data_IF_406931903862
#
_entry.id   IF_406931903862
#
_cell.length_a   1.000
_cell.length_b   1.000
_cell.length_c   1.000
_cell.angle_alpha   90.00
_cell.angle_beta   90.00
_cell.angle_gamma   90.00
#
_symmetry.space_group_name_H-M   'P 1'
#
loop_
_entity.id
_entity.type
_entity.pdbx_description
1 polymer ?
#
# COMPACT_ATOMS: atom_id res chain seq x y z
N UNK A 1 4.09 0.58 -7.14
CA UNK A 1 4.19 0.72 -5.95
C UNK A 1 4.55 0.78 -4.54
N UNK A 2 3.85 1.21 -3.47
CA UNK A 2 4.82 0.66 -2.50
C UNK A 2 4.44 -0.45 -1.48
N UNK A 3 5.82 -1.08 -1.05
CA UNK A 3 5.70 -2.45 -0.51
C UNK A 3 5.01 -2.66 0.16
N UNK A 4 3.62 -2.27 1.01
CA UNK A 4 2.66 -2.62 2.05
C UNK A 4 1.17 -2.75 1.63
N UNK A 5 1.14 -2.11 0.40
CA UNK A 5 -0.64 -1.69 -0.04
C UNK A 5 -1.22 -2.90 -0.54
N UNK A 6 -0.64 -3.90 -0.86
CA UNK A 6 -0.71 -4.95 -1.66
C UNK A 6 -1.28 -5.83 -0.38
N UNK A 7 -2.42 -6.55 -0.66
CA UNK A 7 -2.85 -7.61 0.36
C UNK A 7 -2.15 -9.47 0.00
N UNK A 8 -1.76 -9.55 1.35
CA UNK A 8 -1.13 -11.22 0.45
C UNK A 8 -2.11 -12.34 -0.01
N UNK A 9 -1.99 -12.42 -1.64
CA UNK A 9 -2.22 -13.51 -2.34
C UNK A 9 -1.93 -13.58 -3.90
N UNK A 10 -1.00 -14.17 -4.57
CA UNK A 10 -0.21 -13.25 -5.90
C UNK A 10 -1.05 -13.64 -7.21
N UNK A 11 -2.11 -14.81 -7.34
CA UNK A 11 -2.68 -14.55 -8.81
C UNK A 11 -4.08 -13.85 -8.91
N UNK A 12 -4.86 -13.77 -7.45
CA UNK A 12 -6.51 -13.33 -7.87
C UNK A 12 -6.36 -12.40 -8.04
N UNK A 13 -5.23 -11.50 -7.39
CA UNK A 13 -5.32 -9.54 -7.53
C UNK A 13 -4.80 -9.10 -9.33
N UNK A 14 -4.36 -9.91 -9.81
CA UNK A 14 -3.93 -9.60 -10.61
C UNK A 14 -5.03 -8.41 -11.94
N UNK A 15 -5.94 -9.47 -11.35
CA UNK A 15 -7.28 -8.58 -12.70
C UNK A 15 -7.79 -7.44 -11.65
N UNK A 16 -7.60 -7.56 -10.28
CA UNK A 16 -8.27 -6.69 -9.84
C UNK A 16 -7.34 -5.18 -9.70
N UNK A 17 -6.01 -5.25 -9.57
CA UNK A 17 -5.12 -3.98 -10.10
C UNK A 17 -5.72 -4.01 -11.35
N UNK A 18 -5.27 -4.29 -12.69
CA UNK A 18 -5.67 -4.09 -13.79
C UNK A 18 -7.23 -3.47 -13.74
N UNK A 19 -8.21 -4.08 -13.66
CA UNK A 19 -9.29 -3.24 -13.18
C UNK A 19 -9.64 -1.44 -12.63
N UNK A 20 -8.78 -1.57 -11.34
CA UNK A 20 -8.19 0.02 -11.01
C UNK A 20 -7.75 0.45 -11.71
N UNK A 21 -6.66 0.06 -12.37
CA UNK A 21 -5.83 1.01 -12.82
C UNK A 21 -6.36 1.55 -14.15
N UNK A 22 -7.55 0.35 -14.99
CA UNK A 22 -8.33 0.77 -16.09
C UNK A 22 -8.88 2.16 -15.94
N UNK A 23 -9.39 2.44 -15.39
CA UNK A 23 -10.17 3.72 -14.57
C UNK A 23 -9.54 4.83 -15.30
N UNK A 24 -7.95 4.41 -15.40
CA UNK A 24 -6.88 5.84 -15.77
C UNK A 24 -6.31 5.91 -17.37
N UNK A 25 -6.49 4.32 -18.28
CA UNK A 25 -5.80 4.89 -19.23
C UNK A 25 -5.92 2.78 -19.69
N UNK A 26 -5.36 2.59 -20.62
CA UNK A 26 -4.81 0.87 -20.85
C UNK A 26 -4.15 0.11 -20.41
N UNK A 27 -4.25 -0.56 -19.24
CA UNK A 27 -3.54 -1.78 -18.70
C UNK A 27 -2.84 -2.47 -19.23
N UNK A 28 -1.73 -2.49 -20.28
CA UNK A 28 -1.05 -3.71 -21.19
C UNK A 28 -0.57 -5.00 -19.70
N UNK A 29 0.15 -4.67 -18.89
CA UNK A 29 0.88 -5.87 -17.94
C UNK A 29 1.01 -5.65 -16.54
N UNK A 30 0.39 -6.87 -15.68
CA UNK A 30 0.56 -5.98 -14.08
C UNK A 30 1.69 -7.30 -13.52
N UNK A 31 3.07 -6.95 -13.03
CA UNK A 31 3.59 -8.00 -12.30
C UNK A 31 3.90 -7.71 -10.91
N UNK A 32 4.08 -8.52 -10.27
CA UNK A 32 4.37 -8.60 -8.69
C UNK A 32 5.44 -8.42 -8.76
N UNK A 33 5.94 -7.72 -7.56
CA UNK A 33 7.59 -7.44 -7.20
C UNK A 33 8.18 -9.10 -6.04
N UNK A 34 8.31 -9.96 -6.67
CA UNK A 34 8.43 -10.80 -5.08
C UNK A 34 9.39 -10.14 -4.46
N UNK A 35 9.76 -10.37 -3.13
CA UNK A 35 10.63 -10.30 -2.04
C UNK A 35 11.27 -11.60 -1.58
N UNK A 36 12.72 -11.21 -1.82
CA UNK A 36 13.53 -12.43 -2.25
C UNK A 36 14.20 -12.16 -0.38
N UNK A 37 14.28 -11.51 0.45
CA UNK A 37 15.22 -10.68 1.51
C UNK A 37 14.20 -11.17 2.92
N UNK A 38 13.02 -11.21 2.73
CA UNK A 38 12.20 -11.01 3.99
C UNK A 38 11.53 -12.71 3.68
N UNK A 39 11.37 -13.66 5.06
CA UNK A 39 10.80 -15.08 5.45
C UNK A 39 9.08 -14.69 4.56
N UNK A 40 8.53 -13.33 4.81
CA UNK A 40 6.81 -13.75 4.43
C UNK A 40 6.88 -13.13 2.70
N UNK A 41 6.66 -14.30 2.00
CA UNK A 41 6.69 -14.17 0.41
C UNK A 41 5.32 -13.25 0.13
N UNK A 42 5.26 -12.29 0.69
CA UNK A 42 4.10 -10.84 0.49
C UNK A 42 4.51 -10.08 -0.63
N UNK A 43 4.14 -10.24 -2.45
CA UNK A 43 4.90 -8.88 -2.70
C UNK A 43 4.41 -7.63 -2.30
N UNK A 44 5.68 -6.96 -1.68
CA UNK A 44 5.39 -6.06 -1.49
C UNK A 44 4.82 -4.97 -2.50
N UNK A 45 5.63 -5.03 -3.55
CA UNK A 45 5.10 -4.06 -4.68
C UNK A 45 4.35 -4.09 -6.21
N UNK A 46 3.94 -4.06 -7.15
CA UNK A 46 3.82 -4.55 -8.28
C UNK A 46 4.45 -3.29 -9.22
N UNK A 47 4.10 -4.13 -10.38
CA UNK A 47 4.93 -3.24 -11.85
C UNK A 47 3.33 -3.31 -12.56
N UNK A 48 3.09 -2.20 -13.14
CA UNK A 48 2.06 -1.88 -13.35
C UNK A 48 2.38 -0.68 -14.92
N UNK A 49 2.21 -1.56 -16.26
CA UNK A 49 2.69 -0.74 -17.86
C UNK A 49 1.41 -0.45 -17.95
N UNK A 50 1.11 0.79 -18.45
CA UNK A 50 0.04 1.44 -18.62
C UNK A 50 0.44 1.50 -20.58
N UNK A 51 -0.20 2.21 -21.38
CA UNK A 51 -0.61 2.21 -22.69
C UNK A 51 0.62 3.28 -22.89
N UNK A 52 0.29 4.35 -22.41
CA UNK A 52 0.82 5.79 -23.10
C UNK A 52 1.86 6.60 -21.93
N UNK A 53 2.43 7.28 -22.09
CA UNK A 53 3.31 8.34 -20.79
C UNK A 53 2.49 8.59 -20.27
N UNK A 54 0.98 9.46 -20.83
CA UNK A 54 0.56 10.52 -20.26
C UNK A 54 -0.61 9.97 -19.38
N UNK A 55 -0.72 8.44 -19.68
CA UNK A 55 -1.26 7.96 -18.99
C UNK A 55 -0.56 7.71 -17.27
N UNK A 56 0.46 7.03 -17.44
CA UNK A 56 1.33 6.81 -16.48
C UNK A 56 1.52 8.20 -15.55
N UNK A 57 2.03 9.33 -15.83
CA UNK A 57 2.06 10.63 -15.38
C UNK A 57 0.57 10.68 -14.64
N UNK A 58 -0.68 10.61 -15.34
CA UNK A 58 -1.64 11.17 -14.74
C UNK A 58 -1.76 9.61 -13.20
N UNK A 59 -1.49 8.75 -13.14
CA UNK A 59 -1.79 7.79 -12.59
C UNK A 59 -1.02 8.19 -11.42
N UNK A 60 0.19 8.77 -11.84
CA UNK A 60 1.55 9.12 -10.72
C UNK A 60 1.04 10.21 -9.85
N UNK A 61 0.10 11.50 -11.07
CA UNK A 61 -0.12 12.61 -10.07
C UNK A 61 -1.78 12.57 -9.20
N UNK A 62 -2.15 11.58 -9.94
CA UNK A 62 -3.70 11.02 -9.01
C UNK A 62 -2.91 10.39 -7.40
N UNK A 63 -2.48 9.29 -7.41
CA UNK A 63 -2.05 8.54 -6.68
C UNK A 63 -1.13 9.33 -5.81
N UNK A 64 -0.66 10.54 -6.08
CA UNK A 64 0.22 11.15 -5.12
C UNK A 64 -0.57 12.59 -4.12
N UNK A 65 -2.03 12.64 -5.21
CA UNK A 65 -2.60 13.52 -4.21
C UNK A 65 -3.99 13.08 -3.66
N UNK A 66 -4.61 12.06 -4.00
CA UNK A 66 -5.62 11.56 -3.62
C UNK A 66 -5.40 10.47 -3.17
N UNK A 67 -6.86 10.30 -2.22
CA UNK A 67 -6.57 8.26 -1.76
C UNK A 67 -7.12 7.67 -2.60
N UNK A 68 -6.38 6.83 -3.12
CA UNK A 68 -6.93 5.64 -4.37
C UNK A 68 -7.01 4.47 -3.59
N UNK A 69 -8.22 4.09 -3.56
CA UNK A 69 -8.08 2.21 -2.77
C UNK A 69 -8.49 1.00 -3.73
N UNK A 70 -7.61 0.43 -3.67
CA UNK A 70 -7.76 -0.88 -4.40
C UNK A 70 -8.27 -2.16 -3.16
N UNK A 71 -8.79 -2.85 -3.70
CA UNK A 71 -9.60 -3.95 -3.38
C UNK A 71 -10.64 -3.49 -1.64
N UNK A 72 -11.57 -2.24 -1.80
CA UNK A 72 -12.17 -1.72 -0.98
C UNK A 72 -11.50 -1.83 0.07
N UNK A 73 -10.47 -2.23 0.68
CA UNK A 73 -10.26 -1.78 1.57
C UNK A 73 -9.51 -0.02 1.69
N UNK A 74 -9.52 0.26 3.23
CA UNK A 74 -8.88 2.12 3.11
C UNK A 74 -7.30 2.06 3.25
N UNK A 75 -6.87 1.29 2.45
CA UNK A 75 -5.39 1.60 2.46
C UNK A 75 -4.94 2.40 1.06
N UNK A 76 -4.64 3.15 1.00
CA UNK A 76 -4.44 4.11 -0.17
C UNK A 76 -3.06 3.29 -1.34
N UNK A 77 -2.96 3.01 -2.26
CA UNK A 77 -1.94 2.87 -3.00
C UNK A 77 -1.54 4.20 -3.50
N UNK A 78 0.35 3.74 -3.35
CA UNK A 78 1.16 5.04 -3.90
C UNK A 78 1.77 4.60 -5.29
N UNK A 79 1.94 5.28 -6.59
CA UNK A 79 2.54 5.09 -7.77
C UNK A 79 3.56 5.79 -7.56
N UNK A 80 4.92 5.34 -8.52
CA UNK A 80 6.20 5.87 -8.66
C UNK A 80 6.58 5.09 -10.21
N UNK A 81 7.29 5.83 -10.64
CA UNK A 81 7.40 5.92 -12.57
C UNK A 81 9.01 4.62 -11.79
N UNK A 82 8.68 3.55 -12.84
CA UNK A 82 9.59 2.11 -12.74
C UNK A 82 10.66 2.57 -12.34
N UNK A 83 11.72 2.27 -11.92
CA UNK A 83 13.40 2.27 -12.32
C UNK A 83 13.86 1.10 -13.09
N UNK A 84 14.99 1.27 -13.79
CA UNK A 84 15.46 -0.40 -14.71
C UNK A 84 15.94 -1.18 -14.15
N UNK A 85 16.42 -1.07 -12.43
CA UNK A 85 16.42 -2.15 -11.45
C UNK A 85 15.51 -2.93 -10.87
N UNK A 86 14.09 -2.93 -11.09
CA UNK A 86 12.85 -3.41 -10.66
C UNK A 86 12.55 -4.20 -12.27
N UNK A 87 13.22 -4.42 -12.99
CA UNK A 87 13.04 -5.39 -14.20
C UNK A 87 13.97 -6.55 -14.45
N UNK A 88 13.42 -7.65 -14.18
CA UNK A 88 14.20 -9.29 -13.99
C UNK A 88 14.64 -9.40 -15.18
N UNK A 89 14.16 -8.95 -16.07
CA UNK A 89 14.79 -9.38 -17.51
C UNK A 89 15.22 -8.85 -18.15
N UNK A 90 15.80 -7.34 -17.52
CA UNK A 90 17.28 -6.56 -17.75
C UNK A 90 18.43 -6.48 -17.43
N UNK A 91 19.46 -6.57 -18.76
CA UNK A 91 20.87 -7.28 -17.92
C UNK A 91 21.84 -6.39 -17.03
N UNK A 92 21.96 -7.35 -15.80
CA UNK A 92 22.96 -6.74 -15.21
C UNK A 92 23.48 -5.42 -15.75
N UNK A 93 23.85 -4.58 -14.93
CA UNK A 93 24.51 -3.56 -15.41
C UNK A 93 25.97 -4.03 -15.86
N UNK A 94 25.81 -3.68 -16.84
CA UNK A 94 27.12 -4.08 -17.50
C UNK A 94 28.56 -3.38 -16.69
N UNK A 95 29.51 -4.09 -16.23
CA UNK A 95 30.86 -3.52 -15.48
C UNK A 95 30.40 -3.76 -14.02
N UNK A 96 29.39 -4.01 -13.52
CA UNK A 96 29.25 -4.32 -12.02
C UNK A 96 29.47 -5.85 -11.84
N UNK A 97 30.69 -6.33 -11.61
CA UNK A 97 30.82 -7.34 -11.13
C UNK A 97 31.36 -7.21 -9.44
N UNK A 98 30.25 -7.92 -8.83
CA UNK A 98 30.18 -7.88 -7.38
C UNK A 98 31.44 -8.83 -6.90
N UNK A 99 32.80 -8.59 -6.49
CA UNK A 99 34.14 -8.98 -5.84
C UNK A 99 33.54 -8.96 -4.37
N UNK A 100 33.86 -10.29 -4.04
CA UNK A 100 33.20 -10.76 -2.80
C UNK A 100 34.63 -11.19 -1.88
N UNK A 101 34.92 -10.68 -0.92
CA UNK A 101 36.63 -10.87 -0.08
C UNK A 101 36.19 -10.86 0.74
N UNK A 102 37.37 -11.32 2.16
CA UNK A 102 37.19 -11.93 3.46
C UNK A 102 38.26 -10.98 4.14
N UNK A 103 38.03 -10.15 5.12
CA UNK A 103 39.06 -9.21 5.15
C UNK A 103 39.66 -9.95 6.63
N UNK A 104 41.18 -9.64 6.78
CA UNK A 104 41.61 -10.38 7.18
C UNK A 104 42.08 -9.53 8.53
N UNK A 105 42.07 -9.23 9.89
CA UNK A 105 42.15 -8.14 11.00
C UNK A 105 43.58 -7.33 10.57
N UNK A 106 44.53 -7.84 10.00
CA UNK A 106 45.77 -6.67 9.32
C UNK A 106 45.46 -6.12 8.29
N UNK A 107 44.27 -6.44 7.57
CA UNK A 107 43.83 -5.19 6.66
C UNK A 107 43.62 -3.77 6.85
N UNK A 108 44.15 -2.80 6.16
CA UNK A 108 44.13 -1.74 6.38
C UNK A 108 42.73 -0.91 6.65
N UNK A 109 41.68 -2.04 5.54
CA UNK A 109 40.41 -1.84 5.64
C UNK A 109 39.36 -2.58 6.51
N UNK A 110 39.83 -3.31 7.20
CA UNK A 110 39.36 -3.88 8.08
C UNK A 110 38.29 -3.27 9.74
N UNK A 111 39.00 -2.49 10.05
CA UNK A 111 38.42 -1.54 10.49
C UNK A 111 37.20 -0.57 10.46
N UNK A 112 37.31 -0.02 9.00
CA UNK A 112 35.82 0.61 8.02
C UNK A 112 34.95 -0.56 7.81
N UNK A 113 35.56 -1.62 7.53
CA UNK A 113 34.33 -2.75 7.35
C UNK A 113 33.43 -3.23 8.54
N UNK A 114 34.79 -2.93 9.88
CA UNK A 114 33.68 -3.44 11.12
C UNK A 114 32.83 -2.57 11.85
N UNK A 115 33.18 -0.84 11.18
CA UNK A 115 32.41 0.37 11.71
C UNK A 115 31.14 -0.16 10.86
N UNK A 116 30.94 -0.27 9.36
CA UNK A 116 30.15 -0.82 8.57
C UNK A 116 29.40 -1.66 9.15
N UNK A 117 29.64 -2.61 9.37
CA UNK A 117 29.07 -3.57 9.75
C UNK A 117 28.14 -3.39 11.35
N UNK A 118 28.81 -2.81 12.07
CA UNK A 118 28.00 -2.52 13.28
C UNK A 118 27.17 -1.33 13.13
N UNK A 119 27.19 -0.40 12.54
CA UNK A 119 26.68 0.39 11.40
C UNK A 119 24.93 0.06 10.64
N UNK A 120 25.33 -0.78 10.26
CA UNK A 120 23.97 -1.64 9.51
C UNK A 120 23.61 -2.44 10.45
N UNK A 121 24.37 -2.91 11.41
CA UNK A 121 23.34 -3.94 12.57
C UNK A 121 22.17 -2.88 13.24
N UNK A 122 23.06 -1.77 13.69
CA UNK A 122 22.31 -1.08 14.33
C UNK A 122 21.03 -0.36 13.42
N UNK A 123 21.12 -0.01 12.62
CA UNK A 123 20.30 0.47 11.41
C UNK A 123 19.21 -0.22 11.30
N UNK A 124 19.36 -1.80 11.07
CA UNK A 124 18.62 -3.07 11.16
C UNK A 124 17.37 -2.85 12.23
N UNK A 125 18.35 -2.90 13.33
CA UNK A 125 17.68 -3.23 14.31
C UNK A 125 16.34 -1.55 15.08
N UNK A 126 17.44 -0.19 14.76
CA UNK A 126 16.17 1.35 14.44
C UNK A 126 15.14 0.54 13.31
N UNK A 127 15.05 0.17 12.45
CA UNK A 127 14.34 0.10 11.41
C UNK A 127 13.08 -1.00 11.70
N UNK A 128 13.16 -1.98 12.15
CA UNK A 128 12.56 -3.29 12.70
C UNK A 128 11.93 -2.51 14.06
N UNK A 129 12.48 -1.50 15.02
CA UNK A 129 11.66 -0.89 15.90
C UNK A 129 10.58 -0.19 15.32
N UNK A 130 10.96 0.74 14.47
CA UNK A 130 10.04 1.76 14.09
C UNK A 130 8.98 0.83 13.14
N UNK A 131 9.42 -0.03 12.09
CA UNK A 131 8.51 -0.88 11.90
C UNK A 131 7.49 -1.64 13.18
N UNK A 132 7.84 -1.53 13.95
CA UNK A 132 7.08 -2.33 14.95
C UNK A 132 6.07 -1.25 15.48
N UNK A 133 6.37 -0.10 15.83
CA UNK A 133 5.61 1.36 16.05
C UNK A 133 4.34 1.27 15.05
N UNK A 134 4.98 1.46 13.58
CA UNK A 134 4.08 1.44 12.57
C UNK A 134 2.93 0.71 12.82
N UNK A 135 3.32 -0.80 12.10
CA UNK A 135 2.27 -1.67 12.52
C UNK A 135 0.99 -1.39 13.88
N UNK A 136 1.88 -1.56 15.20
CA UNK A 136 1.10 -0.89 16.45
C UNK A 136 0.12 0.26 15.49
N UNK A 137 0.29 1.49 15.26
CA UNK A 137 -0.26 2.16 15.05
C UNK A 137 -1.28 2.09 13.59
N UNK A 138 -1.11 1.44 12.54
CA UNK A 138 -1.62 0.52 11.80
C UNK A 138 -2.84 0.01 12.70
N UNK A 139 -3.04 -1.33 13.65
CA UNK A 139 -3.84 -1.81 14.03
C UNK A 139 -4.36 -0.75 15.07
N UNK A 140 -4.08 0.15 16.16
CA UNK A 140 -5.07 1.34 16.59
C UNK A 140 -5.78 2.26 15.55
N UNK A 141 -5.66 2.15 14.23
CA UNK A 141 -6.23 2.85 13.28
C UNK A 141 -7.12 2.19 12.59
N UNK A 142 -6.85 0.97 12.27
CA UNK A 142 -8.17 -0.24 11.41
C UNK A 142 -8.95 -0.35 12.82
N UNK A 143 -8.50 -0.38 13.96
CA UNK A 143 -9.85 -0.60 14.80
C UNK A 143 -10.39 0.51 15.73
N UNK A 144 -10.10 1.54 15.17
CA UNK A 144 -10.63 3.38 15.28
C UNK A 144 -11.53 3.31 14.36
N UNK A 145 -11.12 2.96 13.17
CA UNK A 145 -12.12 2.91 11.93
C UNK A 145 -13.33 2.00 11.62
N UNK A 146 -12.93 0.73 12.08
CA UNK A 146 -14.11 -0.02 12.34
C UNK A 146 -15.45 0.31 13.75
N UNK A 147 -14.84 1.24 14.62
CA UNK A 147 -15.79 1.71 15.82
C UNK A 147 -16.50 2.59 14.72
N UNK A 148 -15.95 3.51 14.33
CA UNK A 148 -16.36 4.59 13.69
C UNK A 148 -17.80 4.14 12.65
N UNK A 149 -16.84 3.17 11.60
CA UNK A 149 -18.26 2.42 10.72
C UNK A 149 -19.34 1.74 11.26
N UNK A 150 -18.81 1.09 12.75
CA UNK A 150 -20.24 0.36 13.17
C UNK A 150 -21.32 1.42 13.80
N UNK A 151 -20.35 2.26 14.53
CA UNK A 151 -21.28 3.47 14.99
C UNK A 151 -21.73 4.53 13.85
N UNK A 152 -21.66 4.63 12.47
CA UNK A 152 -22.39 5.34 11.10
C UNK A 152 -23.50 4.05 11.02
N UNK A 153 -23.06 3.02 10.58
CA UNK A 153 -24.53 1.62 10.56
C UNK A 153 -25.21 2.01 11.67
N UNK A 154 -25.03 2.22 12.89
CA UNK A 154 -26.21 2.23 13.61
C UNK A 154 -27.02 3.56 13.57
N UNK A 155 -26.64 4.42 13.41
CA UNK A 155 -27.35 5.60 13.40
C UNK A 155 -28.16 5.44 12.08
N UNK A 156 -27.51 5.06 11.15
CA UNK A 156 -28.50 4.59 9.97
C UNK A 156 -29.63 4.00 10.24
N UNK A 157 -29.83 2.48 11.03
CA UNK A 157 -30.41 1.88 11.16
C UNK A 157 -31.45 2.89 11.64
N UNK A 158 -31.22 3.20 12.85
CA UNK A 158 -32.00 4.22 13.68
C UNK A 158 -33.03 5.05 12.66
N UNK A 159 -32.44 5.40 11.94
CA UNK A 159 -33.04 6.71 11.07
C UNK A 159 -34.02 6.05 10.42
N UNK A 160 -33.69 4.81 9.26
CA UNK A 160 -34.43 3.91 9.31
C UNK A 160 -35.76 3.47 9.61
N UNK A 161 -35.27 2.64 10.64
CA UNK A 161 -36.58 2.11 11.87
C UNK A 161 -37.65 3.80 11.95
N UNK A 162 -37.12 4.80 12.20
CA UNK A 162 -37.89 5.56 12.77
C UNK A 162 -38.80 6.04 11.27
N UNK A 163 -38.32 5.46 10.15
CA UNK A 163 -38.98 6.06 8.97
C UNK A 163 -40.28 5.46 8.76
N UNK A 164 -39.67 4.03 9.33
CA UNK A 164 -40.50 2.34 8.58
C UNK A 164 -41.78 2.70 10.03
N UNK A 165 -41.40 3.06 10.85
CA UNK A 165 -42.15 2.88 12.04
C UNK A 165 -43.31 4.09 11.71
N UNK A 166 -43.23 4.86 11.28
CA UNK A 166 -43.87 5.92 10.31
C UNK A 166 -43.88 7.10 11.85
N UNK A 167 -42.65 6.97 12.85
CA UNK A 167 -42.59 8.31 13.66
C UNK A 167 -41.92 9.40 13.06
N UNK A 168 -41.63 9.36 11.90
CA UNK A 168 -41.36 10.28 11.73
C UNK A 168 -42.25 11.60 11.06
N UNK A 169 -43.75 10.63 10.24
CA UNK A 169 -44.96 11.33 9.75
C UNK A 169 -45.50 11.74 11.12
N UNK A 170 -45.50 10.98 11.80
CA UNK A 170 -46.43 11.66 13.71
C UNK A 170 -45.66 12.70 13.97
N UNK A 171 -44.25 12.84 13.35
CA UNK A 171 -43.64 14.42 14.13
C UNK A 171 -43.77 15.33 13.13
N UNK A 172 -43.80 15.18 11.86
CA UNK A 172 -44.17 15.87 10.56
C UNK A 172 -45.35 16.56 10.92
N UNK A 173 -46.72 16.22 11.46
CA UNK A 173 -47.80 16.25 11.49
C UNK A 173 -47.70 17.37 12.83
N UNK A 174 -46.91 16.49 14.03
CA UNK A 174 -46.92 17.41 14.83
C UNK A 174 -46.24 18.97 14.84
N UNK A 175 -45.85 19.10 14.05
CA UNK A 175 -44.92 20.60 13.63
C UNK A 175 -45.19 20.66 12.20
N UNK A 176 -46.59 20.02 12.07
CA UNK A 176 -46.23 20.94 10.29
C UNK A 176 -45.58 21.37 9.65
N UNK A 177 -45.16 20.25 9.43
CA UNK A 177 -43.78 20.26 8.26
C UNK A 177 -44.83 19.18 6.86
N UNK A 178 -44.41 19.71 6.43
CA UNK A 178 -44.51 19.28 4.86
C UNK A 178 -43.90 17.48 4.88
N UNK A 179 -44.42 16.57 4.30
CA UNK A 179 -43.65 15.39 4.36
C UNK A 179 -44.26 14.59 2.89
N UNK A 180 -43.27 14.88 2.52
CA UNK A 180 -43.68 14.47 0.63
C UNK A 180 -43.15 13.29 1.01
#
# INVERSE_FOLDING_TARGET
>A
MRGRDIPPGVPEFIPLVRFAFNQFGNVKSVHFIPNYIEPRNIPQCALVEMKDLMQVEAVVSMTSNHYFMVFGMPRSVRARLAEVNMFNDRPKMPRKTIQCQWLDENDPDFKVAQKIKDLTRLNAAQSAFLLKQQLQEEERLAKHQQDILNTNYKKHEVIDNIMVDGTTRRLANRYNLRYD
#
